data_IF_819064659034
#
_entry.id   IF_819064659034
#
_cell.length_a   1.000
_cell.length_b   1.000
_cell.length_c   1.000
_cell.angle_alpha   90.00
_cell.angle_beta   90.00
_cell.angle_gamma   90.00
#
_symmetry.space_group_name_H-M   'P 1'
#
loop_
_entity.id
_entity.type
_entity.pdbx_description
1 polymer ?
#
# COMPACT_ATOMS: atom_id res chain seq x y z
N UNK A 1 8.87 -57.71 -3.52
CA UNK A 1 9.61 -56.64 -2.46
C UNK A 1 10.59 -55.66 -2.53
N UNK A 2 10.33 -54.82 -3.91
CA UNK A 2 11.13 -53.57 -4.26
C UNK A 2 10.36 -52.35 -4.48
N UNK A 3 8.48 -52.89 -4.22
CA UNK A 3 7.88 -51.32 -4.58
C UNK A 3 7.43 -50.65 -3.58
N UNK A 4 6.85 -52.28 -2.52
CA UNK A 4 6.49 -51.99 -1.43
C UNK A 4 7.29 -50.90 -0.31
N UNK A 5 8.69 -51.45 -0.20
CA UNK A 5 9.92 -50.14 0.39
C UNK A 5 9.84 -48.95 -0.09
N UNK A 6 9.59 -49.14 -1.61
CA UNK A 6 9.72 -47.20 -1.84
C UNK A 6 8.18 -46.78 -1.80
N UNK A 7 7.03 -46.98 -1.48
CA UNK A 7 5.65 -46.71 -1.33
C UNK A 7 6.02 -46.97 0.25
N UNK A 8 6.50 -47.05 0.99
CA UNK A 8 6.58 -46.43 2.44
C UNK A 8 7.40 -45.31 2.61
N UNK A 9 8.51 -45.67 1.76
CA UNK A 9 9.61 -43.96 1.79
C UNK A 9 8.92 -43.28 1.56
N UNK A 10 8.04 -43.03 0.18
CA UNK A 10 6.89 -41.85 0.17
C UNK A 10 5.98 -41.49 0.63
N UNK A 11 5.50 -42.69 1.26
CA UNK A 11 4.63 -42.30 2.48
C UNK A 11 5.13 -41.49 3.33
N UNK A 12 6.64 -41.64 4.08
CA UNK A 12 7.08 -41.31 5.10
C UNK A 12 7.46 -39.80 4.50
N UNK A 13 7.73 -39.81 3.20
CA UNK A 13 8.25 -38.67 3.06
C UNK A 13 6.99 -37.53 2.68
N UNK A 14 5.90 -38.07 2.65
CA UNK A 14 4.71 -37.08 2.87
C UNK A 14 4.24 -36.39 3.94
N UNK A 15 4.61 -37.59 4.47
CA UNK A 15 3.84 -37.53 6.04
C UNK A 15 5.37 -36.19 6.87
N UNK A 16 6.45 -36.64 6.54
CA UNK A 16 7.56 -35.52 7.02
C UNK A 16 7.34 -33.53 6.55
N UNK A 17 6.57 -33.85 4.79
CA UNK A 17 6.33 -32.58 4.16
C UNK A 17 5.16 -31.97 4.71
N UNK A 18 4.32 -33.14 5.17
CA UNK A 18 3.18 -32.03 5.73
C UNK A 18 3.47 -31.78 7.37
N UNK A 19 4.39 -32.65 7.85
CA UNK A 19 4.91 -31.89 9.33
C UNK A 19 5.41 -30.54 8.85
N UNK A 20 6.24 -30.32 8.37
CA UNK A 20 7.49 -29.63 7.64
C UNK A 20 6.35 -28.26 7.37
N UNK A 21 5.39 -28.39 6.48
CA UNK A 21 4.42 -27.50 6.00
C UNK A 21 3.35 -26.79 7.13
N UNK A 22 3.02 -27.96 7.95
CA UNK A 22 2.18 -27.13 9.33
C UNK A 22 3.15 -26.56 10.16
N UNK A 23 4.12 -26.85 10.44
CA UNK A 23 5.46 -26.45 11.34
C UNK A 23 6.08 -24.74 10.16
N UNK A 24 5.75 -24.53 9.50
CA UNK A 24 6.50 -23.44 8.62
C UNK A 24 5.07 -22.30 8.65
N UNK A 25 3.95 -23.17 8.51
CA UNK A 25 2.44 -22.28 8.73
C UNK A 25 2.21 -21.60 10.00
N UNK A 26 2.71 -22.38 11.14
CA UNK A 26 2.63 -21.91 12.12
C UNK A 26 3.50 -21.06 12.79
N UNK A 27 4.70 -21.12 12.28
CA UNK A 27 5.91 -20.49 12.43
C UNK A 27 5.53 -18.62 11.57
N UNK A 28 5.04 -19.00 10.55
CA UNK A 28 4.72 -17.78 9.44
C UNK A 28 3.22 -17.09 10.29
N UNK A 29 2.75 -17.78 10.81
CA UNK A 29 1.25 -17.25 11.66
C UNK A 29 1.60 -16.76 12.62
N UNK A 30 2.58 -16.92 13.51
CA UNK A 30 3.17 -16.71 14.78
C UNK A 30 4.26 -15.47 14.17
N UNK A 31 4.84 -15.53 13.37
CA UNK A 31 5.92 -13.78 12.88
C UNK A 31 4.82 -13.07 12.43
N UNK A 32 3.87 -12.96 11.95
CA UNK A 32 2.69 -12.22 11.46
C UNK A 32 2.12 -11.88 12.57
N UNK A 33 1.93 -12.21 13.63
CA UNK A 33 1.09 -11.98 14.87
C UNK A 33 1.91 -10.82 15.49
N UNK A 34 3.30 -11.23 15.73
CA UNK A 34 4.57 -10.04 16.56
C UNK A 34 4.54 -9.10 15.65
N UNK A 35 4.23 -9.01 14.07
CA UNK A 35 4.90 -7.63 13.39
C UNK A 35 3.64 -7.09 13.63
N UNK A 36 1.83 -7.46 13.29
CA UNK A 36 1.04 -7.06 13.61
C UNK A 36 0.87 -6.25 15.17
N UNK A 37 1.40 -6.91 15.50
CA UNK A 37 1.62 -6.10 17.32
C UNK A 37 2.52 -5.01 17.20
N UNK A 38 3.88 -5.26 16.84
CA UNK A 38 4.42 -3.78 16.67
C UNK A 38 3.81 -3.13 15.70
N UNK A 39 2.83 -3.42 14.79
CA UNK A 39 2.52 -2.16 13.66
C UNK A 39 1.15 -1.45 15.12
N UNK A 40 0.47 -1.97 15.69
CA UNK A 40 -0.61 -1.42 16.56
C UNK A 40 0.34 -0.42 17.91
N UNK A 41 1.85 -1.11 17.72
CA UNK A 41 2.82 -0.52 18.95
C UNK A 41 3.25 1.21 18.12
N UNK A 42 3.50 0.95 17.34
CA UNK A 42 3.70 2.24 16.12
C UNK A 42 2.58 3.39 16.36
N UNK A 43 1.77 2.78 15.63
CA UNK A 43 0.37 3.37 15.72
C UNK A 43 -0.47 3.94 16.77
N UNK A 44 -0.01 2.98 18.15
CA UNK A 44 0.00 3.70 19.58
C UNK A 44 0.77 5.16 19.91
N UNK A 45 1.64 4.57 19.27
CA UNK A 45 3.21 6.13 19.33
C UNK A 45 2.39 6.91 18.53
N UNK A 46 2.37 6.67 17.74
CA UNK A 46 1.49 8.27 16.39
C UNK A 46 0.35 8.46 16.86
N UNK A 47 -0.93 7.67 17.61
CA UNK A 47 -1.50 8.39 18.43
C UNK A 47 -1.32 9.11 19.04
N UNK A 48 -0.18 9.24 20.25
CA UNK A 48 0.08 10.09 21.42
C UNK A 48 0.47 10.84 21.19
N UNK A 49 1.02 11.30 19.90
CA UNK A 49 1.32 12.72 18.90
C UNK A 49 0.49 13.27 18.02
N UNK A 50 -0.18 13.16 17.19
CA UNK A 50 -0.80 13.10 16.38
C UNK A 50 -2.59 13.29 16.30
N UNK A 51 -2.94 12.24 17.43
CA UNK A 51 -4.34 11.87 17.45
C UNK A 51 -5.31 10.48 16.62
N UNK A 52 -6.10 10.28 16.67
CA UNK A 52 -7.27 9.38 15.97
C UNK A 52 -7.23 9.56 14.80
N UNK A 53 -7.65 10.64 14.23
CA UNK A 53 -8.00 11.35 13.32
C UNK A 53 -7.28 11.72 12.32
N UNK A 54 -6.21 12.13 12.89
CA UNK A 54 -5.38 12.78 12.02
C UNK A 54 -3.92 11.52 11.42
N UNK A 55 -3.79 10.68 12.49
CA UNK A 55 -3.27 9.51 12.00
C UNK A 55 -4.14 8.92 10.86
N UNK A 56 -5.33 8.26 11.10
CA UNK A 56 -6.07 7.69 10.09
C UNK A 56 -6.67 7.96 8.94
N UNK A 57 -6.89 9.32 8.87
CA UNK A 57 -6.49 9.72 7.44
C UNK A 57 -5.39 10.23 6.85
N UNK A 58 -4.45 10.36 7.50
CA UNK A 58 -2.96 10.23 6.91
C UNK A 58 -2.52 9.11 6.18
N UNK A 59 -3.07 7.94 7.37
CA UNK A 59 -2.83 6.08 6.36
C UNK A 59 -3.62 5.96 5.14
N UNK A 60 -5.05 6.63 5.28
CA UNK A 60 -5.90 6.47 4.11
C UNK A 60 -5.46 7.46 2.92
N UNK A 61 -4.65 8.28 3.12
CA UNK A 61 -4.29 9.22 2.09
C UNK A 61 -2.79 7.94 1.40
N UNK A 62 -2.26 7.82 2.00
CA UNK A 62 -1.28 6.80 1.81
C UNK A 62 -1.74 5.89 0.58
N UNK A 63 -2.81 4.96 1.31
CA UNK A 63 -4.00 3.99 1.04
C UNK A 63 -4.15 4.50 -0.71
N UNK A 64 -4.96 5.34 -0.61
CA UNK A 64 -5.05 5.99 -2.00
C UNK A 64 -3.87 6.54 -2.85
N UNK A 65 -3.05 6.97 -2.28
CA UNK A 65 -1.81 7.69 -3.11
C UNK A 65 -1.18 6.53 -4.13
N UNK A 66 -0.70 5.46 -3.12
CA UNK A 66 -0.30 3.73 -3.60
C UNK A 66 -1.01 3.13 -4.11
N UNK A 67 -2.07 3.32 -4.21
CA UNK A 67 -3.26 2.30 -4.93
C UNK A 67 -2.98 2.76 -6.48
N UNK A 68 -3.16 4.64 -6.24
CA UNK A 68 -2.58 5.30 -7.80
C UNK A 68 -1.92 4.98 -8.63
N UNK A 69 -0.34 5.05 -8.23
CA UNK A 69 0.69 4.67 -8.49
C UNK A 69 1.04 3.59 -9.31
N UNK A 70 0.24 2.32 -9.30
CA UNK A 70 0.59 1.42 -10.36
C UNK A 70 -0.26 1.88 -11.86
N UNK A 71 -1.10 2.31 -11.60
CA UNK A 71 -1.90 2.96 -12.97
C UNK A 71 -0.90 3.95 -13.36
N UNK A 72 -0.60 4.67 -12.06
CA UNK A 72 -0.07 6.67 -13.18
C UNK A 72 1.10 5.53 -13.92
N UNK A 73 1.97 4.91 -13.28
CA UNK A 73 3.28 4.32 -13.89
C UNK A 73 2.93 3.83 -14.92
N UNK A 74 2.08 2.87 -15.45
CA UNK A 74 0.86 2.58 -17.03
C UNK A 74 0.94 3.93 -18.19
N UNK A 75 0.30 4.89 -17.04
CA UNK A 75 -0.11 5.65 -18.05
C UNK A 75 0.77 6.40 -18.28
N UNK A 76 1.69 7.09 -17.64
CA UNK A 76 2.98 7.76 -18.00
C UNK A 76 3.96 7.18 -18.97
N UNK A 77 4.02 5.62 -18.99
CA UNK A 77 4.58 4.60 -19.80
C UNK A 77 4.11 4.97 -20.84
N UNK A 78 3.02 4.97 -21.56
CA UNK A 78 2.06 5.18 -22.44
C UNK A 78 2.96 6.90 -23.17
N UNK A 79 2.24 7.82 -22.16
CA UNK A 79 2.83 9.34 -22.83
C UNK A 79 3.81 9.26 -23.00
N UNK A 80 4.93 8.70 -22.55
CA UNK A 80 6.43 8.92 -22.83
C UNK A 80 6.97 7.80 -23.79
N UNK A 81 5.88 6.87 -24.19
CA UNK A 81 6.02 6.35 -26.12
C UNK A 81 5.59 7.21 -26.81
N UNK A 82 4.63 8.43 -26.71
CA UNK A 82 4.06 8.73 -27.90
C UNK A 82 4.79 10.27 -27.78
N UNK A 83 5.93 10.46 -26.86
CA UNK A 83 6.47 11.77 -26.98
C UNK A 83 6.10 12.68 -26.04
N UNK A 84 5.09 12.53 -25.29
CA UNK A 84 4.46 13.34 -24.35
C UNK A 84 5.32 13.10 -23.08
N UNK A 85 5.66 14.21 -22.17
CA UNK A 85 6.28 14.50 -20.91
C UNK A 85 4.91 14.85 -19.82
N UNK A 86 5.55 13.78 -18.86
CA UNK A 86 4.62 14.96 -17.33
C UNK A 86 4.14 15.74 -17.47
N UNK A 87 3.22 16.32 -16.71
CA UNK A 87 2.87 17.80 -16.68
C UNK A 87 3.77 18.12 -15.26
N UNK A 88 3.54 17.54 -13.87
CA UNK A 88 4.10 17.26 -12.59
C UNK A 88 3.21 16.25 -11.99
N UNK A 89 4.10 15.34 -11.62
CA UNK A 89 4.25 13.87 -11.17
C UNK A 89 2.87 14.13 -9.99
N UNK A 90 3.16 15.01 -8.70
CA UNK A 90 1.88 15.19 -7.39
C UNK A 90 1.06 15.95 -8.35
N UNK A 91 0.77 16.35 -9.25
CA UNK A 91 -0.87 17.16 -9.45
C UNK A 91 -1.14 15.61 -10.45
N UNK A 92 -0.84 14.69 -11.46
CA UNK A 92 -1.14 13.73 -12.09
C UNK A 92 -1.15 12.78 -10.98
N UNK A 93 -1.16 12.49 -10.13
CA UNK A 93 -1.10 11.29 -9.16
C UNK A 93 -2.19 11.83 -8.31
N UNK A 94 -2.87 13.27 -8.20
CA UNK A 94 -3.56 13.96 -7.59
C UNK A 94 -5.16 13.48 -8.17
N UNK A 95 -4.69 14.23 -9.56
CA UNK A 95 -5.81 14.00 -10.54
C UNK A 95 -6.25 12.67 -10.72
N UNK A 96 -5.44 11.71 -10.78
CA UNK A 96 -5.98 10.12 -10.90
C UNK A 96 -6.91 10.02 -9.37
N UNK A 97 -6.42 10.46 -8.64
CA UNK A 97 -7.31 9.64 -7.13
C UNK A 97 -8.06 10.16 -7.29
N UNK A 98 -8.62 11.57 -7.63
CA UNK A 98 -10.05 12.44 -7.86
C UNK A 98 -10.82 12.02 -8.79
N UNK A 99 -10.14 11.62 -10.14
CA UNK A 99 -11.11 11.07 -11.02
C UNK A 99 -11.85 9.35 -10.81
N UNK A 100 -10.99 8.79 -10.05
CA UNK A 100 -11.76 7.51 -9.23
C UNK A 100 -12.31 8.36 -8.08
N UNK A 101 -12.63 9.14 -7.22
CA UNK A 101 -13.46 9.53 -6.38
C UNK A 101 -14.70 9.88 -6.71
N UNK A 102 -14.40 11.12 -7.90
CA UNK A 102 -15.29 11.74 -8.53
C UNK A 102 -16.41 10.37 -9.61
N UNK A 103 -15.89 9.13 -9.85
CA UNK A 103 -16.90 7.69 -10.70
C UNK A 103 -17.45 7.32 -10.24
N UNK A 104 -18.52 6.50 -10.60
CA UNK A 104 -19.28 5.70 -10.43
C UNK A 104 -18.32 4.38 -9.43
N UNK A 105 -17.05 4.83 -9.69
CA UNK A 105 -16.51 3.17 -8.62
C UNK A 105 -15.67 4.04 -7.32
N UNK A 106 -16.42 4.88 -7.02
CA UNK A 106 -16.09 5.71 -5.69
C UNK A 106 -16.04 4.83 -4.19
N UNK A 107 -17.09 4.28 -4.13
CA UNK A 107 -17.90 3.23 -3.26
C UNK A 107 -16.93 2.12 -3.29
N UNK A 108 -16.71 1.58 -4.58
CA UNK A 108 -15.71 0.43 -4.83
C UNK A 108 -14.29 0.58 -3.88
N UNK A 109 -14.26 2.04 -5.06
CA UNK A 109 -12.65 2.39 -4.45
C UNK A 109 -12.44 2.45 -2.81
N UNK A 110 -13.39 2.99 -1.95
CA UNK A 110 -13.92 3.27 -0.70
C UNK A 110 -13.38 1.93 -0.09
N UNK A 111 -14.32 1.22 -0.31
CA UNK A 111 -14.34 -0.36 0.36
C UNK A 111 -12.96 -0.91 -0.01
N UNK A 112 -12.18 -0.95 -1.02
CA UNK A 112 -10.80 -1.69 -1.48
C UNK A 112 -9.79 -0.75 -0.33
N UNK A 113 -9.95 0.29 -0.11
CA UNK A 113 -8.83 0.86 0.28
C UNK A 113 -9.04 0.83 1.65
N UNK A 114 -10.03 0.56 2.04
CA UNK A 114 -10.77 0.32 3.64
C UNK A 114 -10.59 -1.08 4.30
N UNK A 115 -10.12 -2.65 3.22
CA UNK A 115 -9.90 -3.64 3.13
C UNK A 115 -8.64 -4.36 2.55
N UNK A 116 -8.05 -3.83 2.03
CA UNK A 116 -7.11 -3.68 1.19
C UNK A 116 -5.41 -4.43 2.20
N UNK A 117 -5.41 -5.54 2.64
CA UNK A 117 -3.99 -5.78 2.98
C UNK A 117 -3.12 -5.48 2.04
N UNK A 118 -1.70 -4.84 2.48
CA UNK A 118 -0.90 -3.86 1.38
C UNK A 118 -0.32 -5.60 1.26
N UNK A 119 -0.20 -5.81 -0.24
CA UNK A 119 -0.06 -7.35 -0.49
C UNK A 119 1.02 -7.60 -1.27
N UNK A 120 1.67 -8.58 0.25
CA UNK A 120 2.79 -9.47 -0.06
C UNK A 120 2.19 -10.68 0.51
N UNK A 121 2.51 -12.02 0.10
CA UNK A 121 1.99 -13.44 1.36
C UNK A 121 2.51 -13.32 2.76
N UNK A 122 3.56 -12.58 3.03
CA UNK A 122 3.98 -12.24 4.17
C UNK A 122 3.61 -11.03 5.20
N UNK A 123 2.92 -10.49 4.47
CA UNK A 123 2.53 -9.36 4.39
C UNK A 123 0.96 -9.42 5.86
N UNK A 124 1.56 -8.63 6.66
CA UNK A 124 0.80 -8.65 8.27
C UNK A 124 0.39 -7.81 8.39
N UNK A 125 0.64 -6.66 7.46
CA UNK A 125 0.14 -5.03 7.73
C UNK A 125 -1.42 -5.24 8.65
N UNK A 126 -2.23 -4.65 9.49
CA UNK A 126 -3.31 -4.24 10.07
C UNK A 126 -4.01 -3.71 9.28
N UNK A 127 -5.24 -4.07 8.43
CA UNK A 127 -5.92 -3.29 7.50
C UNK A 127 -6.35 -1.46 7.93
N UNK A 128 -6.76 -0.84 7.26
CA UNK A 128 -7.14 0.26 7.53
C UNK A 128 -8.23 0.92 8.50
N UNK A 129 -9.14 -0.58 8.52
CA UNK A 129 -10.07 -0.75 9.34
C UNK A 129 -10.23 -0.92 10.44
N UNK A 130 -8.81 -2.08 10.44
CA UNK A 130 -8.52 -2.64 11.98
C UNK A 130 -7.41 -1.76 12.82
N UNK A 131 -6.67 -1.13 12.37
CA UNK A 131 -5.93 0.54 12.57
C UNK A 131 -7.06 1.37 12.95
N UNK A 132 -8.24 1.79 12.29
CA UNK A 132 -8.90 2.76 12.68
C UNK A 132 -9.62 2.25 13.73
N UNK A 133 -10.32 0.86 14.03
CA UNK A 133 -10.95 0.32 15.13
C UNK A 133 -10.15 0.24 16.22
N UNK A 134 -8.89 0.40 16.29
CA UNK A 134 -7.78 0.04 17.17
C UNK A 134 -7.57 1.79 17.53
N UNK A 135 -7.98 2.89 16.74
CA UNK A 135 -7.36 4.55 17.06
C UNK A 135 -9.05 5.04 17.76
N UNK A 136 -10.16 4.03 17.85
CA UNK A 136 -11.26 5.10 17.98
C UNK A 136 -12.07 5.47 16.99
N UNK A 137 -12.01 5.20 15.37
CA UNK A 137 -12.26 6.17 14.92
C UNK A 137 -12.94 5.51 13.55
N UNK A 138 -13.55 5.63 12.99
CA UNK A 138 -14.93 5.33 11.92
C UNK A 138 -13.83 5.62 10.38
N UNK A 139 -13.35 4.25 9.91
CA UNK A 139 -12.86 4.60 8.96
C UNK A 139 -13.22 4.77 7.84
N UNK A 140 -14.44 4.91 6.95
CA UNK A 140 -15.24 5.39 6.42
C UNK A 140 -14.97 7.11 6.48
N UNK A 141 -15.40 7.68 7.61
CA UNK A 141 -15.16 8.89 7.99
C UNK A 141 -13.61 9.83 7.84
N UNK A 142 -12.57 8.66 8.12
CA UNK A 142 -11.22 9.45 7.77
C UNK A 142 -10.94 9.26 6.47
N UNK A 143 -11.44 8.15 5.64
CA UNK A 143 -11.32 8.19 4.02
C UNK A 143 -11.97 9.60 3.32
N UNK A 144 -13.50 9.83 3.91
CA UNK A 144 -13.85 10.94 3.37
C UNK A 144 -12.98 12.40 3.14
N UNK A 145 -12.41 12.22 4.68
CA UNK A 145 -11.83 13.39 5.06
C UNK A 145 -10.55 13.50 4.07
N UNK A 146 -9.92 11.94 4.28
CA UNK A 146 -8.24 11.92 3.44
C UNK A 146 -8.58 12.70 1.40
N UNK A 147 -10.30 12.02 1.11
CA UNK A 147 -10.40 12.43 0.42
C UNK A 147 -10.77 13.78 0.26
N UNK A 148 -10.74 14.80 0.73
CA UNK A 148 -11.19 16.46 1.04
C UNK A 148 -9.98 17.03 0.70
N UNK A 149 -9.03 16.36 2.05
CA UNK A 149 -7.88 17.08 2.22
C UNK A 149 -6.69 17.03 0.66
N UNK A 150 -7.04 15.94 -0.37
CA UNK A 150 -5.92 15.67 -1.02
C UNK A 150 -6.66 16.54 -2.21
N UNK A 151 -7.88 16.64 -2.39
CA UNK A 151 -8.78 17.47 -2.93
C UNK A 151 -8.03 19.05 -2.94
N UNK A 152 -7.69 19.25 -2.07
CA UNK A 152 -7.50 20.48 -1.13
C UNK A 152 -6.08 20.89 -1.78
N UNK A 153 -5.07 19.69 -1.80
CA UNK A 153 -3.98 20.00 -2.83
C UNK A 153 -3.79 20.16 -4.60
N UNK A 154 -4.94 19.67 -4.87
CA UNK A 154 -5.23 20.11 -6.17
C UNK A 154 -5.08 21.91 -6.12
N UNK A 155 -5.16 22.26 -5.44
CA UNK A 155 -5.57 24.23 -5.23
C UNK A 155 -4.18 24.41 -5.17
N UNK A 156 -3.25 23.92 -4.49
CA UNK A 156 -1.70 24.83 -4.15
C UNK A 156 -0.69 24.58 -5.27
N UNK A 157 -0.91 24.69 -6.47
CA UNK A 157 -0.14 24.29 -7.90
C UNK A 157 1.54 25.49 -7.29
N UNK A 158 1.44 26.20 -5.93
CA UNK A 158 3.25 26.22 -5.89
C UNK A 158 3.42 25.33 -5.19
N UNK A 159 3.09 25.11 -4.21
CA UNK A 159 3.49 23.30 -3.35
C UNK A 159 3.90 22.16 -3.94
N UNK A 160 3.28 22.29 -4.93
CA UNK A 160 3.29 20.46 -6.05
C UNK A 160 4.37 21.09 -7.08
N UNK A 161 4.77 22.36 -7.32
CA UNK A 161 5.99 22.71 -7.90
C UNK A 161 7.27 22.61 -6.81
N UNK A 162 7.12 22.76 -6.28
CA UNK A 162 8.23 23.05 -5.12
C UNK A 162 8.41 21.19 -5.01
N UNK A 163 7.68 20.70 -4.80
CA UNK A 163 7.66 18.96 -4.50
C UNK A 163 8.35 18.31 -5.43
N UNK A 164 8.01 18.57 -6.82
CA UNK A 164 8.68 18.22 -8.03
C UNK A 164 10.03 18.48 -8.10
N UNK A 165 10.43 19.75 -7.80
CA UNK A 165 12.07 20.64 -8.00
C UNK A 165 12.87 19.69 -6.45
N UNK A 166 11.81 19.69 -5.36
CA UNK A 166 12.54 18.58 -4.10
C UNK A 166 13.04 17.61 -4.64
N UNK A 167 11.94 16.90 -5.24
CA UNK A 167 12.08 14.92 -5.74
C UNK A 167 13.29 15.14 -6.47
N UNK A 168 13.24 16.08 -7.78
CA UNK A 168 13.83 16.00 -9.05
C UNK A 168 15.45 16.37 -7.97
N UNK A 169 15.96 17.34 -7.39
CA UNK A 169 16.89 17.27 -6.57
C UNK A 169 17.20 16.15 -5.89
N UNK A 170 16.73 15.34 -5.45
CA UNK A 170 17.00 14.14 -4.39
C UNK A 170 16.98 13.28 -5.76
N UNK A 171 16.82 12.88 -6.31
CA UNK A 171 17.07 12.01 -7.20
C UNK A 171 17.56 12.10 -8.24
N UNK A 172 18.86 13.31 -8.16
CA UNK A 172 20.43 13.84 -8.95
C UNK A 172 20.00 13.81 -10.37
N UNK A 173 20.99 13.79 -11.01
CA UNK A 173 21.23 14.07 -12.38
C UNK A 173 22.11 12.44 -12.87
N UNK A 174 21.76 11.67 -12.09
CA UNK A 174 21.97 9.76 -13.08
C UNK A 174 21.08 9.38 -13.07
N UNK A 175 19.97 9.78 -13.38
CA UNK A 175 18.58 9.75 -14.05
C UNK A 175 18.83 9.51 -16.10
N UNK A 176 19.24 10.88 -15.87
CA UNK A 176 20.02 11.14 -17.26
C UNK A 176 20.90 10.50 -18.22
N UNK A 177 21.88 10.01 -17.19
CA UNK A 177 23.17 9.32 -17.87
C UNK A 177 22.86 8.17 -17.73
N UNK A 178 22.62 7.38 -18.83
CA UNK A 178 22.81 6.25 -19.70
C UNK A 178 23.92 6.19 -20.37
N UNK A 179 24.66 5.49 -20.04
CA UNK A 179 26.49 4.84 -21.11
C UNK A 179 25.80 4.58 -22.14
N UNK A 180 26.39 5.24 -23.33
CA UNK A 180 25.91 4.91 -24.58
C UNK A 180 26.64 3.28 -24.95
#
# INVERSE_FOLDING_TARGET
>A
MRSLARNFIDLARLRSLMVINGKAWVLKRAAGSIRQRGEFGADRAALAVAGGADLIAGLAKLAMLSGAWSYLQEHLREQVSRGIGPRNLVLDCLDLVQRVAASRHRAWFSALLVREPIAQPTDTHPTLVQRAAAAGVEAPAATARALQDLALWMNQPAESRRIEEELTALLGPAANELPC
#
